data_IF_397773486938
#
_entry.id   IF_397773486938
#
_cell.length_a   1.000
_cell.length_b   1.000
_cell.length_c   1.000
_cell.angle_alpha   90.00
_cell.angle_beta   90.00
_cell.angle_gamma   90.00
#
_symmetry.space_group_name_H-M   'P 1'
#
loop_
_entity.id
_entity.type
_entity.pdbx_description
1 polymer ?
#
# COMPACT_ATOMS: atom_id res chain seq x y z
N UNK A 1 12.49 0.90 19.85
CA UNK A 1 13.73 1.00 19.65
C UNK A 1 13.98 -0.30 19.14
N UNK A 2 14.83 -0.79 18.48
CA UNK A 2 15.10 -1.95 17.98
C UNK A 2 16.69 -1.43 18.87
N UNK A 3 16.98 -2.74 20.07
CA UNK A 3 17.94 -2.16 20.80
C UNK A 3 19.57 -2.53 20.05
N UNK A 4 19.09 -3.21 18.78
CA UNK A 4 20.16 -3.53 17.73
C UNK A 4 20.94 -2.86 16.82
N UNK A 5 20.63 -1.57 17.33
CA UNK A 5 20.80 -0.42 16.34
C UNK A 5 21.89 0.55 17.14
N UNK A 6 22.18 0.40 18.34
CA UNK A 6 23.06 1.01 19.45
C UNK A 6 24.14 0.11 20.38
N UNK A 7 25.12 0.63 20.01
CA UNK A 7 26.43 -0.09 21.04
C UNK A 7 26.50 0.92 22.76
N UNK A 8 26.00 2.10 22.47
CA UNK A 8 25.82 3.06 23.21
C UNK A 8 24.86 3.02 23.68
N UNK A 9 24.43 3.75 25.27
CA UNK A 9 23.28 3.48 26.12
C UNK A 9 22.57 4.87 25.37
N UNK A 10 21.10 5.04 24.78
CA UNK A 10 20.46 5.54 24.58
C UNK A 10 19.55 6.23 25.83
N UNK A 11 18.52 7.11 26.20
CA UNK A 11 18.14 7.37 26.82
C UNK A 11 16.42 7.83 25.80
N UNK A 12 15.67 6.74 26.71
CA UNK A 12 14.02 6.43 26.00
C UNK A 12 13.67 7.74 25.51
N UNK A 13 13.29 7.57 24.16
CA UNK A 13 12.80 8.56 23.40
C UNK A 13 11.60 8.48 22.16
N UNK A 14 11.13 9.53 21.67
CA UNK A 14 10.07 9.44 20.63
C UNK A 14 10.49 9.82 19.08
N UNK A 15 10.16 9.13 18.25
CA UNK A 15 10.48 8.94 16.69
C UNK A 15 8.96 9.39 16.29
N UNK A 16 9.01 10.47 15.84
CA UNK A 16 7.99 11.37 15.16
C UNK A 16 8.32 10.92 13.70
N UNK A 17 7.47 9.94 12.68
CA UNK A 17 7.95 9.62 11.21
C UNK A 17 6.38 10.48 10.70
N UNK A 18 6.67 11.27 9.60
CA UNK A 18 5.98 11.79 8.79
C UNK A 18 5.76 11.01 7.23
N UNK A 19 5.13 10.14 7.34
CA UNK A 19 5.46 9.88 5.32
C UNK A 19 4.58 10.41 4.99
N UNK A 20 5.03 10.75 3.64
CA UNK A 20 3.98 11.44 2.28
C UNK A 20 4.41 10.16 1.39
N UNK A 21 3.07 10.15 0.62
CA UNK A 21 3.20 9.06 -0.17
C UNK A 21 2.32 9.69 -1.67
N UNK A 22 3.44 10.21 -2.58
CA UNK A 22 2.96 9.92 -3.79
C UNK A 22 2.72 8.39 -5.15
N UNK A 23 1.45 8.52 -5.20
CA UNK A 23 1.21 7.33 -5.95
C UNK A 23 0.66 7.33 -7.74
N UNK A 24 1.88 6.86 -8.29
CA UNK A 24 1.53 7.14 -9.80
C UNK A 24 1.10 5.69 -10.19
N UNK A 25 0.06 5.76 -10.74
CA UNK A 25 -0.17 3.96 -11.61
C UNK A 25 -0.49 4.53 -12.94
N UNK A 26 0.21 3.93 -13.68
CA UNK A 26 -0.44 3.36 -15.05
C UNK A 26 -1.21 2.07 -15.19
N UNK A 27 -2.25 2.29 -15.93
CA UNK A 27 -3.30 0.81 -15.97
C UNK A 27 -3.52 0.88 -17.25
N UNK A 28 -3.28 -0.56 -17.93
CA UNK A 28 -3.90 -0.92 -19.68
C UNK A 28 -4.64 -2.13 -19.33
N UNK A 29 -5.76 -1.88 -20.24
CA UNK A 29 -6.31 -3.50 -20.09
C UNK A 29 -6.67 -3.78 -21.65
N UNK A 30 -6.83 -4.78 -22.12
CA UNK A 30 -6.90 -5.50 -23.12
C UNK A 30 -8.18 -6.64 -23.61
N UNK A 31 -9.12 -6.46 -23.89
CA UNK A 31 -9.85 -7.13 -23.89
C UNK A 31 -9.82 -8.39 -24.83
N UNK A 32 -10.23 -9.80 -24.44
CA UNK A 32 -10.05 -10.99 -25.03
C UNK A 32 -11.27 -11.62 -25.45
N UNK A 33 -12.50 -11.00 -25.28
CA UNK A 33 -13.52 -11.53 -25.66
C UNK A 33 -14.40 -12.40 -24.38
N UNK A 34 -15.83 -12.50 -24.42
CA UNK A 34 -16.22 -13.40 -23.75
C UNK A 34 -16.02 -13.16 -22.13
N UNK A 35 -16.29 -12.06 -22.42
CA UNK A 35 -16.10 -10.80 -20.75
C UNK A 35 -14.97 -11.18 -19.73
N UNK A 36 -13.49 -11.47 -21.01
CA UNK A 36 -12.60 -11.87 -20.17
C UNK A 36 -11.50 -10.58 -20.56
N UNK A 37 -10.20 -10.11 -20.20
CA UNK A 37 -9.81 -8.73 -19.89
C UNK A 37 -8.52 -9.49 -19.42
N UNK A 38 -7.26 -8.99 -20.57
CA UNK A 38 -6.22 -8.96 -19.51
C UNK A 38 -5.83 -7.46 -18.75
N UNK A 39 -4.86 -7.52 -18.03
CA UNK A 39 -4.79 -6.01 -17.17
C UNK A 39 -3.16 -6.73 -16.92
N UNK A 40 -2.95 -4.92 -17.03
CA UNK A 40 -1.64 -4.58 -16.95
C UNK A 40 -1.59 -3.27 -15.59
N UNK A 41 -1.03 -3.36 -14.93
CA UNK A 41 -0.48 -1.78 -13.65
C UNK A 41 0.83 -2.02 -13.07
N UNK A 42 1.55 -0.65 -13.79
CA UNK A 42 3.10 0.51 -13.22
C UNK A 42 2.70 0.75 -12.43
N UNK A 43 2.77 0.53 -11.39
CA UNK A 43 3.00 1.57 -10.45
C UNK A 43 4.45 2.60 -10.42
N UNK A 44 4.58 3.80 -9.82
CA UNK A 44 5.44 4.56 -9.28
C UNK A 44 5.17 4.96 -8.70
N UNK A 45 6.17 5.17 -7.09
CA UNK A 45 5.87 5.88 -5.86
C UNK A 45 6.90 7.24 -6.19
N UNK A 46 7.02 8.02 -5.01
CA UNK A 46 7.90 8.57 -4.82
C UNK A 46 7.09 8.80 -3.06
N UNK A 47 7.94 8.67 -2.15
CA UNK A 47 7.64 8.38 -0.48
C UNK A 47 8.71 9.63 0.08
N UNK A 48 8.31 10.66 0.72
CA UNK A 48 8.83 11.74 1.50
C UNK A 48 8.81 11.33 2.94
N UNK A 49 9.73 11.08 3.52
CA UNK A 49 9.95 10.91 4.65
C UNK A 49 10.46 11.77 5.31
N UNK A 50 9.86 11.98 6.67
CA UNK A 50 10.00 13.37 7.97
C UNK A 50 10.60 13.13 9.02
N UNK A 51 11.56 13.10 9.88
CA UNK A 51 11.73 12.46 11.05
C UNK A 51 12.06 13.44 12.24
N UNK A 52 11.47 13.45 12.74
CA UNK A 52 11.44 14.27 14.27
C UNK A 52 11.86 13.33 15.40
N UNK A 53 12.86 13.77 16.50
CA UNK A 53 13.19 12.92 17.69
C UNK A 53 13.15 13.85 18.38
N UNK A 54 12.44 13.29 19.50
CA UNK A 54 11.65 13.87 20.50
C UNK A 54 11.78 13.60 22.28
N UNK A 55 12.40 13.72 23.23
CA UNK A 55 12.25 13.30 24.46
C UNK A 55 10.93 12.58 25.00
N UNK A 56 10.64 12.10 26.15
CA UNK A 56 9.37 11.06 26.62
C UNK A 56 8.40 12.19 27.18
N UNK A 57 9.23 13.83 27.24
CA UNK A 57 8.37 14.98 27.60
C UNK A 57 8.13 16.22 26.25
N UNK A 58 8.63 15.39 25.29
CA UNK A 58 8.34 16.26 24.16
C UNK A 58 9.06 17.18 23.13
N UNK A 59 10.35 17.33 24.08
CA UNK A 59 11.52 18.28 23.88
C UNK A 59 12.58 17.78 22.68
N UNK A 60 12.75 18.27 22.05
CA UNK A 60 13.75 18.40 20.60
C UNK A 60 15.22 16.95 21.38
N UNK A 61 15.38 16.02 20.70
CA UNK A 61 16.18 14.90 20.63
C UNK A 61 17.03 14.91 20.14
N UNK A 62 19.17 14.88 19.79
CA UNK A 62 19.38 14.48 18.82
C UNK A 62 20.05 13.26 19.41
N UNK A 63 19.79 11.93 18.47
CA UNK A 63 20.74 10.47 18.80
C UNK A 63 21.55 10.88 18.39
N UNK A 64 22.59 10.08 19.12
CA UNK A 64 23.85 10.03 19.20
C UNK A 64 24.56 9.40 17.69
N UNK A 65 23.25 8.33 17.48
CA UNK A 65 23.87 7.48 16.35
C UNK A 65 23.77 7.88 14.82
N UNK A 66 23.35 9.59 14.71
CA UNK A 66 22.98 9.92 13.51
C UNK A 66 22.00 9.49 12.66
N UNK A 67 22.26 9.43 11.21
CA UNK A 67 21.13 9.18 10.56
C UNK A 67 20.79 7.95 10.03
N UNK A 68 21.62 6.50 10.61
CA UNK A 68 22.07 5.19 10.60
C UNK A 68 20.53 4.61 10.18
N UNK A 69 19.45 4.88 10.86
CA UNK A 69 18.46 4.24 10.98
C UNK A 69 16.50 5.02 10.53
N UNK A 70 16.66 6.60 11.01
CA UNK A 70 15.50 6.95 10.48
C UNK A 70 16.15 8.26 10.10
N UNK A 71 15.78 8.49 8.89
CA UNK A 71 15.71 9.61 7.57
C UNK A 71 14.86 10.48 7.28
N UNK A 72 15.33 11.81 7.23
CA UNK A 72 14.78 12.64 6.48
C UNK A 72 14.94 12.80 5.37
N UNK A 73 14.12 12.01 4.11
CA UNK A 73 14.69 11.84 2.93
C UNK A 73 13.33 11.59 2.15
N UNK A 74 13.82 11.34 0.96
CA UNK A 74 12.59 11.59 -0.46
C UNK A 74 13.21 10.14 -1.20
N UNK A 75 12.64 9.13 -1.28
CA UNK A 75 12.99 7.87 -2.01
C UNK A 75 11.95 7.80 -3.19
N UNK A 76 12.59 7.49 -4.24
CA UNK A 76 11.88 7.11 -5.73
C UNK A 76 11.73 6.02 -6.36
N UNK A 77 11.12 5.43 -6.93
CA UNK A 77 11.03 4.05 -7.31
C UNK A 77 9.20 3.82 -8.25
N UNK A 78 10.12 2.08 -8.91
CA UNK A 78 9.07 1.71 -9.60
C UNK A 78 8.48 0.89 -8.23
N UNK A 79 7.37 0.41 -7.83
CA UNK A 79 7.04 -0.45 -6.77
C UNK A 79 6.63 -1.74 -8.58
N UNK A 80 6.68 -2.80 -7.68
CA UNK A 80 6.13 -4.06 -8.36
C UNK A 80 4.63 -3.94 -9.23
N UNK A 81 5.41 -3.86 -10.64
CA UNK A 81 4.29 -4.19 -11.82
C UNK A 81 3.25 -5.49 -11.29
N UNK A 82 2.04 -5.37 -11.76
CA UNK A 82 1.35 -6.58 -11.84
C UNK A 82 0.72 -6.50 -13.00
N UNK A 83 0.71 -8.21 -13.49
CA UNK A 83 -0.43 -8.62 -14.49
C UNK A 83 -1.15 -9.51 -14.29
N UNK A 84 -2.76 -9.55 -14.95
CA UNK A 84 -3.60 -10.15 -14.57
C UNK A 84 -4.30 -10.96 -15.12
N UNK A 85 -5.40 -11.36 -14.99
CA UNK A 85 -6.89 -11.29 -16.38
C UNK A 85 -7.94 -11.27 -15.44
N UNK A 86 -9.40 -10.54 -16.09
CA UNK A 86 -10.18 -10.23 -15.11
C UNK A 86 -10.97 -10.98 -16.18
N UNK A 87 -12.12 -11.87 -15.01
CA UNK A 87 -13.38 -12.34 -15.70
C UNK A 87 -14.54 -12.47 -15.15
N UNK A 88 -15.53 -11.80 -16.13
CA UNK A 88 -16.82 -11.73 -16.21
C UNK A 88 -18.18 -12.61 -16.35
N UNK A 89 -18.15 -14.16 -15.63
CA UNK A 89 -18.99 -14.78 -16.36
C UNK A 89 -20.38 -14.55 -16.12
N UNK A 90 -20.94 -13.52 -15.62
CA UNK A 90 -22.49 -12.54 -15.61
C UNK A 90 -21.92 -11.51 -15.28
N UNK A 91 -23.06 -10.29 -15.36
CA UNK A 91 -22.72 -9.30 -15.62
C UNK A 91 -23.12 -8.64 -14.01
N UNK A 92 -22.97 -9.19 -12.82
CA UNK A 92 -23.07 -9.33 -11.24
C UNK A 92 -21.95 -9.66 -10.89
N UNK A 93 -20.97 -10.14 -11.15
CA UNK A 93 -19.81 -11.06 -11.04
C UNK A 93 -18.52 -10.59 -11.94
N UNK A 94 -17.37 -10.23 -11.09
CA UNK A 94 -16.06 -9.97 -11.81
C UNK A 94 -15.35 -10.55 -10.40
N UNK A 95 -14.06 -11.58 -11.36
CA UNK A 95 -13.32 -11.81 -10.74
C UNK A 95 -11.75 -11.93 -11.43
N UNK A 96 -10.80 -11.73 -10.67
CA UNK A 96 -9.63 -11.59 -10.81
C UNK A 96 -8.50 -12.03 -10.54
N UNK A 97 -7.27 -12.71 -11.30
CA UNK A 97 -6.17 -13.79 -10.73
C UNK A 97 -5.01 -12.71 -11.79
N UNK A 98 -4.55 -12.42 -10.61
CA UNK A 98 -2.82 -12.13 -11.42
C UNK A 98 -2.04 -12.22 -10.13
N UNK A 99 -0.43 -11.74 -10.84
CA UNK A 99 0.59 -11.60 -9.71
C UNK A 99 1.25 -10.40 -9.90
N UNK A 100 2.08 -10.30 -8.95
CA UNK A 100 3.20 -8.61 -9.18
C UNK A 100 4.41 -9.41 -9.55
N UNK A 101 5.41 -8.86 -10.01
CA UNK A 101 6.54 -9.24 -11.18
C UNK A 101 7.64 -8.37 -9.87
N UNK A 102 8.49 -9.05 -9.19
CA UNK A 102 9.71 -8.52 -8.30
C UNK A 102 10.30 -7.59 -9.47
N UNK A 103 9.74 -6.77 -9.33
CA UNK A 103 10.74 -5.59 -10.35
C UNK A 103 11.07 -4.11 -9.41
N UNK A 104 10.29 -4.18 -8.40
CA UNK A 104 10.46 -3.00 -7.67
C UNK A 104 11.93 -2.93 -6.98
N UNK A 105 12.72 -1.96 -6.23
CA UNK A 105 13.87 -1.99 -5.56
C UNK A 105 13.08 -2.64 -4.02
N UNK A 106 14.01 -3.86 -4.08
CA UNK A 106 14.44 -4.26 -2.65
C UNK A 106 15.97 -4.10 -2.18
N UNK A 107 15.36 -3.89 -0.93
CA UNK A 107 16.76 -3.57 0.31
C UNK A 107 17.39 -4.65 1.08
N UNK A 108 18.73 -4.37 1.31
CA UNK A 108 19.22 -5.54 2.35
C UNK A 108 18.41 -5.54 3.52
N UNK A 109 18.90 -7.04 4.45
CA UNK A 109 18.12 -6.96 5.62
C UNK A 109 18.55 -5.39 6.56
N UNK A 110 17.21 -5.36 7.34
CA UNK A 110 17.90 -3.92 7.74
C UNK A 110 17.92 -4.02 9.30
N UNK A 111 17.44 -5.77 10.19
CA UNK A 111 18.19 -5.86 11.33
C UNK A 111 19.62 -6.28 11.15
N UNK A 112 20.06 -6.84 10.10
CA UNK A 112 21.44 -7.68 9.88
C UNK A 112 22.17 -6.11 10.10
N UNK A 113 22.18 -5.16 8.85
CA UNK A 113 22.68 -3.60 8.85
C UNK A 113 22.72 -2.71 10.35
N UNK A 114 21.33 -2.91 10.64
CA UNK A 114 21.56 -2.27 12.12
C UNK A 114 22.39 -3.04 12.64
N UNK A 115 22.85 -3.68 13.41
CA UNK A 115 23.58 -4.91 14.20
C UNK A 115 24.87 -4.42 13.78
N UNK A 116 25.14 -4.42 12.31
CA UNK A 116 27.11 -4.06 11.84
C UNK A 116 26.82 -2.61 12.15
N UNK A 117 25.75 -1.75 12.45
CA UNK A 117 26.24 -0.30 12.77
C UNK A 117 25.82 0.45 10.93
N UNK A 118 25.97 -0.26 10.15
CA UNK A 118 25.27 0.40 8.97
C UNK A 118 23.86 1.29 8.02
N UNK A 119 24.03 1.96 7.91
CA UNK A 119 22.68 2.63 7.42
C UNK A 119 21.70 1.86 6.15
N UNK A 120 20.99 2.07 6.94
CA UNK A 120 19.71 1.03 6.05
C UNK A 120 18.56 1.60 6.07
N UNK A 121 17.44 1.01 5.02
CA UNK A 121 16.28 1.60 4.70
C UNK A 121 14.79 0.27 5.30
N UNK A 122 14.24 0.94 5.70
CA UNK A 122 13.14 -0.22 6.30
C UNK A 122 11.89 -0.21 5.10
N UNK A 123 12.16 1.08 3.97
CA UNK A 123 11.03 1.54 3.21
C UNK A 123 11.45 0.93 1.96
N UNK A 124 10.79 -0.13 1.72
CA UNK A 124 11.08 -0.84 -0.01
C UNK A 124 10.32 -0.52 -1.31
N UNK A 125 10.25 -0.57 -2.80
CA UNK A 125 9.62 -0.34 -3.54
C UNK A 125 8.71 -1.62 -3.99
N UNK A 126 9.61 -2.71 -3.65
CA UNK A 126 9.18 -4.19 -4.04
C UNK A 126 9.25 -5.43 -2.65
N UNK A 127 8.60 -6.14 -3.00
CA UNK A 127 8.53 -7.48 -2.35
C UNK A 127 9.86 -8.50 -2.82
N UNK A 128 10.28 -8.14 -3.47
CA UNK A 128 11.56 -8.96 -4.61
C UNK A 128 10.64 -10.72 -4.96
N UNK A 129 9.30 -10.74 -4.31
CA UNK A 129 8.57 -12.29 -5.29
C UNK A 129 7.57 -11.85 -6.20
N UNK A 130 7.74 -13.03 -6.77
CA UNK A 130 5.81 -13.12 -7.36
C UNK A 130 4.82 -13.30 -5.83
N UNK A 131 4.00 -12.51 -6.67
CA UNK A 131 2.85 -12.71 -5.48
C UNK A 131 1.17 -12.81 -5.46
N UNK A 132 0.54 -13.66 -5.48
CA UNK A 132 -0.33 -14.18 -6.62
C UNK A 132 -1.54 -13.15 -5.64
N UNK A 133 -2.68 -12.51 -6.53
CA UNK A 133 -3.49 -11.55 -6.21
C UNK A 133 -4.80 -12.72 -6.62
N UNK A 134 -5.88 -12.51 -6.13
CA UNK A 134 -7.10 -12.82 -6.04
C UNK A 134 -8.21 -11.57 -5.97
N UNK A 135 -8.93 -11.74 -6.79
CA UNK A 135 -10.62 -10.74 -6.22
C UNK A 135 -11.59 -11.29 -6.77
N UNK A 136 -12.82 -10.93 -5.95
CA UNK A 136 -14.08 -10.74 -6.44
C UNK A 136 -14.73 -9.88 -6.26
N UNK A 137 -15.75 -9.40 -7.46
CA UNK A 137 -16.51 -8.26 -7.47
C UNK A 137 -17.96 -9.00 -7.56
N UNK A 138 -18.65 -8.29 -7.05
CA UNK A 138 -20.21 -8.27 -7.05
C UNK A 138 -21.21 -6.80 -7.30
N UNK A 139 -22.12 -7.08 -7.90
CA UNK A 139 -22.28 -5.55 -8.29
C UNK A 139 -23.81 -6.57 -8.41
N UNK A 140 -24.79 -5.46 -7.88
CA UNK A 140 -26.45 -5.82 -7.98
C UNK A 140 -26.87 -4.21 -8.14
N UNK A 141 -27.91 -3.92 -8.58
CA UNK A 141 -28.23 -3.13 -9.16
C UNK A 141 -27.44 -2.05 -8.73
N UNK A 142 -27.70 -0.67 -7.66
CA UNK A 142 -26.75 0.15 -7.66
C UNK A 142 -25.71 0.04 -6.55
N UNK A 143 -25.82 -1.12 -5.95
CA UNK A 143 -24.80 -1.74 -4.99
C UNK A 143 -23.58 -2.88 -5.39
N UNK A 144 -22.11 -2.51 -4.97
CA UNK A 144 -21.22 -3.26 -5.21
C UNK A 144 -20.55 -3.69 -3.81
N UNK A 145 -19.79 -5.20 -3.92
CA UNK A 145 -19.05 -5.15 -2.97
C UNK A 145 -17.83 -5.81 -3.39
N UNK A 146 -16.58 -5.77 -3.13
CA UNK A 146 -15.42 -5.87 -3.53
C UNK A 146 -14.47 -6.53 -2.65
N UNK A 147 -13.63 -7.72 -2.58
CA UNK A 147 -12.69 -8.09 -1.93
C UNK A 147 -11.34 -8.85 -2.91
N UNK A 148 -9.91 -8.24 -2.77
CA UNK A 148 -8.97 -8.74 -2.86
C UNK A 148 -7.95 -9.10 -1.83
N UNK A 149 -7.25 -10.68 -2.00
CA UNK A 149 -5.97 -10.89 -1.46
C UNK A 149 -4.79 -10.95 -2.68
N UNK A 150 -3.64 -10.31 -1.87
CA UNK A 150 -2.19 -10.42 -2.05
C UNK A 150 -1.55 -11.08 -1.24
N UNK A 151 -0.82 -13.01 -1.91
CA UNK A 151 -0.09 -13.06 -1.31
C UNK A 151 0.85 -13.39 -1.06
N UNK A 152 1.62 -13.40 0.15
CA UNK A 152 3.12 -13.51 -0.32
C UNK A 152 4.01 -14.85 0.41
N UNK A 153 4.16 -15.56 -0.27
CA UNK A 153 4.53 -16.86 -0.20
C UNK A 153 5.81 -17.28 0.41
N UNK A 154 6.73 -16.68 -0.05
CA UNK A 154 8.33 -17.49 0.01
C UNK A 154 9.05 -15.71 0.58
N UNK A 155 10.18 -15.73 1.01
CA UNK A 155 10.96 -14.77 1.36
C UNK A 155 12.00 -14.49 -0.25
N UNK A 156 11.92 -13.20 -0.17
CA UNK A 156 13.11 -12.90 -1.24
C UNK A 156 14.85 -12.89 -1.29
N UNK A 157 15.78 -12.79 -2.38
CA UNK A 157 16.83 -13.10 -2.04
C UNK A 157 17.77 -12.36 -1.04
N UNK A 158 16.66 -11.23 -0.18
CA UNK A 158 17.55 -10.76 1.28
C UNK A 158 17.01 -10.77 2.47
N UNK A 159 16.24 -12.36 2.43
CA UNK A 159 15.38 -12.66 2.99
C UNK A 159 14.00 -12.20 3.74
N UNK A 160 13.69 -11.30 2.85
CA UNK A 160 12.17 -10.73 3.20
C UNK A 160 10.75 -11.58 3.01
N UNK A 161 10.38 -11.59 3.31
CA UNK A 161 8.91 -11.88 2.94
C UNK A 161 7.87 -10.97 3.48
N UNK A 162 7.19 -10.59 2.09
CA UNK A 162 6.08 -9.33 2.59
C UNK A 162 4.94 -9.87 3.46
N UNK A 163 4.71 -8.83 4.30
CA UNK A 163 2.96 -8.81 4.53
C UNK A 163 1.91 -9.60 3.23
N UNK A 164 1.31 -10.58 3.72
CA UNK A 164 -0.33 -10.62 2.76
C UNK A 164 -1.08 -10.16 3.36
N UNK A 165 -1.81 -9.15 2.09
CA UNK A 165 -2.55 -8.42 2.51
C UNK A 165 -3.93 -8.99 1.76
N UNK A 166 -4.81 -8.09 2.61
CA UNK A 166 -6.52 -8.02 2.15
C UNK A 166 -7.02 -6.79 2.35
N UNK A 167 -8.02 -6.49 1.09
CA UNK A 167 -8.63 -5.15 1.06
C UNK A 167 -9.64 -5.97 0.62
N UNK A 168 -10.79 -4.80 0.74
CA UNK A 168 -12.30 -4.75 0.43
C UNK A 168 -13.04 -3.54 0.62
N UNK A 169 -13.81 -3.34 -0.25
CA UNK A 169 -14.46 -2.29 -0.43
C UNK A 169 -16.04 -2.58 -1.10
N UNK A 170 -16.70 -1.65 -0.48
CA UNK A 170 -18.58 -2.25 -0.60
C UNK A 170 -19.02 -0.30 -0.68
N UNK A 171 -20.44 -0.19 -0.89
CA UNK A 171 -21.13 0.54 -1.24
C UNK A 171 -22.20 0.97 -2.04
N UNK A 172 -22.87 1.78 -2.68
CA UNK A 172 -24.20 2.26 -3.46
C UNK A 172 -22.64 3.06 -4.67
N UNK A 173 -23.68 2.73 -5.72
CA UNK A 173 -23.03 3.57 -7.00
C UNK A 173 -24.51 4.61 -7.06
N UNK A 174 -24.32 5.89 -7.66
CA UNK A 174 -25.50 6.50 -7.99
C UNK A 174 -25.46 7.22 -9.03
N UNK A 175 -25.74 7.25 -9.89
CA UNK A 175 -26.16 7.91 -11.55
C UNK A 175 -27.10 9.36 -11.17
N UNK A 176 -26.26 10.81 -11.38
CA UNK A 176 -26.75 12.28 -11.30
C UNK A 176 -26.51 12.99 -12.70
N UNK A 177 -27.23 11.93 -13.66
CA UNK A 177 -26.77 12.80 -15.70
C UNK A 177 -25.90 11.92 -15.33
N UNK A 178 -24.67 12.78 -16.29
CA UNK A 178 -23.79 11.50 -16.59
C UNK A 178 -22.88 11.64 -15.25
N UNK A 179 -23.16 11.89 -14.36
CA UNK A 179 -21.84 11.85 -13.25
C UNK A 179 -22.30 10.58 -12.17
N UNK A 180 -21.20 9.80 -12.15
CA UNK A 180 -21.34 8.59 -11.21
C UNK A 180 -21.28 9.12 -9.76
N UNK A 181 -21.74 8.82 -8.75
CA UNK A 181 -21.50 9.12 -7.23
C UNK A 181 -21.34 8.01 -6.63
N UNK A 182 -20.29 7.58 -6.31
CA UNK A 182 -19.91 6.06 -5.44
C UNK A 182 -19.34 6.32 -4.21
N UNK A 183 -19.67 6.68 -3.09
CA UNK A 183 -19.60 6.70 -1.76
C UNK A 183 -19.41 4.97 -1.27
N UNK A 184 -17.95 4.73 -0.53
CA UNK A 184 -17.42 3.27 0.14
C UNK A 184 -17.05 3.08 1.32
N UNK A 185 -17.38 2.07 1.96
CA UNK A 185 -16.10 1.76 3.25
C UNK A 185 -15.17 0.90 2.21
N UNK A 186 -13.96 1.16 3.10
CA UNK A 186 -12.90 0.69 2.62
C UNK A 186 -12.61 -0.23 3.74
N UNK A 187 -11.87 -1.24 3.73
CA UNK A 187 -10.84 -2.02 4.69
C UNK A 187 -9.88 -2.50 4.30
N UNK A 188 -8.74 -2.53 5.00
CA UNK A 188 -7.54 -3.24 4.99
C UNK A 188 -6.99 -4.35 5.79
N UNK A 189 -6.60 -5.47 6.07
CA UNK A 189 -5.77 -6.09 6.42
C UNK A 189 -4.61 -6.37 6.12
N UNK A 190 -3.27 -6.44 7.03
CA UNK A 190 -2.18 -6.66 6.61
C UNK A 190 -1.76 -7.65 7.59
N UNK A 191 -1.23 -8.78 7.38
CA UNK A 191 -0.37 -9.53 8.38
C UNK A 191 0.91 -9.57 8.36
N UNK A 192 1.80 -10.19 9.35
CA UNK A 192 3.15 -9.81 9.71
C UNK A 192 4.02 -10.27 8.73
N UNK A 193 5.02 -9.38 8.11
CA UNK A 193 6.07 -9.68 7.46
C UNK A 193 7.25 -10.28 8.05
N UNK A 194 8.32 -10.68 7.62
CA UNK A 194 9.65 -11.40 8.05
C UNK A 194 10.67 -10.97 7.57
N UNK A 195 11.88 -10.96 8.43
CA UNK A 195 12.92 -10.62 7.74
C UNK A 195 14.05 -11.96 8.50
N UNK A 196 14.63 -12.89 7.27
CA UNK A 196 15.03 -14.20 7.66
C UNK A 196 14.55 -14.82 8.56
N UNK A 197 12.90 -14.96 8.65
CA UNK A 197 12.46 -16.05 9.29
C UNK A 197 11.78 -15.45 10.71
N UNK A 198 12.65 -13.75 11.02
CA UNK A 198 11.92 -13.10 12.20
C UNK A 198 10.93 -12.36 11.96
N UNK A 199 9.86 -12.87 13.00
CA UNK A 199 9.26 -11.43 12.44
C UNK A 199 9.26 -9.95 12.27
N UNK A 200 8.60 -9.27 11.58
CA UNK A 200 8.63 -7.50 11.73
C UNK A 200 7.39 -7.31 12.24
N UNK A 201 7.37 -7.06 13.45
CA UNK A 201 6.22 -7.12 14.46
C UNK A 201 5.29 -5.35 14.24
N UNK A 202 6.24 -4.54 13.31
CA UNK A 202 5.98 -3.25 13.11
C UNK A 202 5.42 -3.30 12.03
N UNK A 203 5.29 -4.29 10.96
CA UNK A 203 4.77 -4.29 9.29
C UNK A 203 2.98 -5.11 9.57
N UNK A 204 2.38 -5.06 10.49
CA UNK A 204 1.20 -5.85 10.88
C UNK A 204 0.31 -4.84 11.06
N UNK A 205 -1.17 -4.80 10.45
CA UNK A 205 -2.46 -3.32 11.04
C UNK A 205 -3.53 -4.14 10.16
N UNK A 206 -4.36 -3.56 10.62
CA UNK A 206 -5.86 -3.31 10.07
C UNK A 206 -6.59 -1.83 10.25
N UNK A 207 -7.24 -1.08 8.97
CA UNK A 207 -7.67 -0.20 9.23
C UNK A 207 -8.77 0.35 8.04
N UNK A 208 -9.50 1.19 8.15
CA UNK A 208 -9.92 1.41 7.05
C UNK A 208 -10.83 2.91 7.08
N UNK A 209 -11.80 3.25 6.42
CA UNK A 209 -12.14 4.68 6.15
C UNK A 209 -13.44 4.82 5.23
N UNK A 210 -13.59 5.55 5.19
CA UNK A 210 -14.82 5.70 4.27
C UNK A 210 -13.85 6.74 2.67
N UNK A 211 -14.80 6.22 1.54
CA UNK A 211 -14.40 7.28 0.54
C UNK A 211 -15.35 7.83 -0.28
N UNK A 212 -15.48 8.78 -1.59
CA UNK A 212 -16.23 9.51 -1.95
C UNK A 212 -15.06 9.23 -3.54
N UNK A 213 -15.61 8.64 -4.41
CA UNK A 213 -15.38 8.88 -5.39
C UNK A 213 -16.40 9.47 -6.78
N UNK A 214 -16.29 10.10 -7.56
CA UNK A 214 -16.90 10.97 -8.72
C UNK A 214 -16.25 10.05 -9.51
N UNK A 215 -16.92 9.43 -10.69
CA UNK A 215 -16.58 9.71 -12.12
C UNK A 215 -17.41 10.04 -13.36
N UNK A 216 -16.64 11.02 -13.84
CA UNK A 216 -17.30 12.19 -14.93
C UNK A 216 -16.51 12.11 -16.22
N UNK A 217 -17.65 11.36 -16.99
CA UNK A 217 -17.01 11.67 -18.53
C UNK A 217 -16.72 12.59 -19.65
N UNK A 218 -16.18 13.11 -20.01
CA UNK A 218 -15.83 13.81 -21.08
C UNK A 218 -14.79 14.04 -21.97
N UNK A 219 -15.30 14.26 -23.33
CA UNK A 219 -14.53 14.27 -24.61
C UNK A 219 -14.02 13.13 -24.49
N UNK A 220 -14.67 11.89 -24.65
CA UNK A 220 -14.16 10.64 -24.78
C UNK A 220 -13.00 9.80 -24.00
N UNK A 221 -12.56 10.82 -22.15
CA UNK A 221 -11.95 10.40 -21.39
C UNK A 221 -13.09 10.28 -20.27
N UNK A 222 -13.02 9.34 -19.11
CA UNK A 222 -13.65 9.09 -17.72
C UNK A 222 -12.68 9.43 -16.65
N UNK A 223 -13.11 10.86 -16.05
CA UNK A 223 -12.00 11.67 -14.77
C UNK A 223 -12.92 11.38 -13.94
N UNK A 224 -11.89 10.67 -12.83
CA UNK A 224 -12.25 10.14 -11.71
C UNK A 224 -11.39 10.63 -10.12
N UNK A 225 -12.27 11.76 -9.69
CA UNK A 225 -11.29 12.30 -8.30
C UNK A 225 -11.84 11.51 -7.27
N UNK A 226 -11.23 10.80 -6.15
CA UNK A 226 -11.70 10.84 -5.22
C UNK A 226 -11.18 11.14 -4.05
N UNK A 227 -11.89 11.00 -2.70
CA UNK A 227 -11.12 11.23 -1.10
C UNK A 227 -11.67 10.52 -0.60
N UNK A 228 -10.53 9.85 0.26
CA UNK A 228 -10.42 8.44 1.41
C UNK A 228 -10.24 9.10 2.55
N UNK A 229 -10.79 9.76 3.44
CA UNK A 229 -10.84 9.38 5.20
C UNK A 229 -10.72 8.35 6.17
N UNK A 230 -9.24 8.10 6.77
CA UNK A 230 -9.79 6.95 7.72
C UNK A 230 -10.53 7.28 8.67
N UNK A 231 -10.91 5.83 9.32
CA UNK A 231 -12.01 5.98 10.70
C UNK A 231 -11.62 5.28 11.67
N UNK A 232 -10.71 4.45 11.10
CA UNK A 232 -9.90 3.34 12.61
C UNK A 232 -8.87 3.04 11.63
N UNK A 233 -7.85 2.65 12.64
CA UNK A 233 -6.98 2.14 12.40
C UNK A 233 -5.98 1.13 13.93
N UNK A 234 -5.44 0.29 13.64
CA UNK A 234 -5.01 -0.91 14.48
C UNK A 234 -3.71 -0.89 13.82
N UNK A 235 -2.59 -0.96 14.84
CA UNK A 235 -1.43 -1.82 14.35
C UNK A 235 -1.28 -3.16 15.33
N UNK A 236 -0.57 -4.31 15.13
CA UNK A 236 -0.27 -5.17 16.05
C UNK A 236 0.62 -5.22 16.79
N UNK A 237 1.65 -4.12 16.91
CA UNK A 237 2.31 -3.61 17.92
C UNK A 237 2.38 -3.09 18.93
N UNK A 238 0.87 -2.66 18.74
CA UNK A 238 0.47 -1.34 19.56
C UNK A 238 0.72 0.24 19.16
N UNK A 239 1.30 0.35 18.03
CA UNK A 239 1.45 1.64 17.30
C UNK A 239 0.73 1.86 16.67
N UNK A 240 0.15 3.20 16.87
CA UNK A 240 -0.77 3.79 16.04
C UNK A 240 -0.37 4.76 14.68
N UNK A 241 -0.50 3.95 13.34
CA UNK A 241 -0.64 4.73 12.13
C UNK A 241 -1.79 5.56 11.77
N UNK A 242 -1.63 6.93 11.98
CA UNK A 242 -2.79 7.95 11.11
C UNK A 242 -2.45 8.14 9.75
N UNK A 243 -3.38 7.82 9.15
CA UNK A 243 -3.66 8.33 8.21
C UNK A 243 -4.13 9.67 7.63
N UNK A 244 -3.54 10.79 7.22
CA UNK A 244 -5.03 11.74 6.54
C UNK A 244 -5.80 11.26 5.55
N UNK A 245 -6.33 12.52 5.39
CA UNK A 245 -7.28 12.34 3.97
C UNK A 245 -6.13 12.45 2.70
N UNK A 246 -6.31 11.42 1.90
CA UNK A 246 -6.14 11.32 0.68
C UNK A 246 -6.98 11.22 -0.49
N UNK A 247 -6.34 12.28 -0.92
CA UNK A 247 -7.01 12.41 -2.94
C UNK A 247 -6.73 11.80 -3.95
N UNK A 248 -6.93 11.31 -4.52
CA UNK A 248 -6.83 10.39 -6.08
C UNK A 248 -7.38 11.33 -7.42
N UNK A 249 -6.64 11.34 -7.84
CA UNK A 249 -7.42 10.91 -9.77
C UNK A 249 -7.06 10.43 -10.41
N UNK A 250 -8.13 9.57 -11.01
CA UNK A 250 -7.80 8.77 -12.15
C UNK A 250 -8.34 9.07 -13.59
N UNK A 251 -7.57 8.95 -14.59
CA UNK A 251 -8.08 9.45 -15.64
C UNK A 251 -8.05 7.90 -16.93
N UNK A 252 -9.46 7.77 -17.06
CA UNK A 252 -9.53 6.40 -18.06
C UNK A 252 -9.76 6.81 -19.52
N UNK A 253 -8.91 6.11 -20.67
CA UNK A 253 -9.65 6.06 -21.82
C UNK A 253 -9.70 4.77 -22.41
N UNK A 254 -11.06 4.67 -23.10
CA UNK A 254 -11.13 3.63 -23.95
C UNK A 254 -11.07 4.30 -25.33
N UNK A 255 -10.48 3.06 -26.03
CA UNK A 255 -10.21 3.09 -27.42
C UNK A 255 -10.74 2.20 -28.09
#
# INVERSE_FOLDING_TARGET
>A
MAPECATTFIPPHKHVVTLGLTHLELNASYGLGHGTQFTLRMPYDVKAMHVRYTTLTGEPFVPPYGDIHHRTETLTGISDPSLGIDWSPHRDWLFALGTTLPAGHIVPDPIVLGREGKTHEHIQFGSGTFEPRLAAQWTHGSFFARAEAKLSLYENRNGYRAPTTFVWSLGPAFQAGRVSITPTLDGQYQTLGRWSGTVDEGSGFEDGGARLLLSVPFRGIVLSPSVYHQLWSHGFDGQTFKQKTTWSLSVMRIF
#
